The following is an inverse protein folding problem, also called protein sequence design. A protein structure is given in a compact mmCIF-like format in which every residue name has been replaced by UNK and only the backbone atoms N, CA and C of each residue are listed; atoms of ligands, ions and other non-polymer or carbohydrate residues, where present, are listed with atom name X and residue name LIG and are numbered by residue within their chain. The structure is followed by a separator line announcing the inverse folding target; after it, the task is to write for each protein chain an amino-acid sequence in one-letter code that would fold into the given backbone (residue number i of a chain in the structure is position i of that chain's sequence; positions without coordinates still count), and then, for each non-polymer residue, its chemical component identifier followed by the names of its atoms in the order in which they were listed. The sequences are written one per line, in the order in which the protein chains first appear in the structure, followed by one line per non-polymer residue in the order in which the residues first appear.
data_IF_089899166177
#
_entry.id   IF_089899166177
#
_cell.length_a   1.000
_cell.length_b   1.000
_cell.length_c   1.000
_cell.angle_alpha   90.00
_cell.angle_beta   90.00
_cell.angle_gamma   90.00
#
_symmetry.space_group_name_H-M   'P 1'
#
loop_
_entity.id
_entity.type
_entity.pdbx_description
1 polymer ?
#
# COMPACT_ATOMS: atom_id res chain seq x y z
N UNK A 1 13.79 51.32 -45.39
CA UNK A 1 13.21 49.62 -45.22
C UNK A 1 14.19 48.92 -44.29
N UNK A 2 13.55 48.99 -43.16
CA UNK A 2 14.31 48.16 -41.83
C UNK A 2 13.84 46.32 -41.47
N UNK A 3 14.68 46.17 -41.92
CA UNK A 3 14.63 44.19 -42.02
C UNK A 3 15.13 44.08 -40.20
N UNK A 4 13.66 43.77 -39.01
CA UNK A 4 14.47 43.45 -37.99
C UNK A 4 14.64 41.88 -38.01
N UNK A 5 15.70 41.24 -37.84
CA UNK A 5 16.25 39.59 -37.98
C UNK A 5 15.67 39.20 -36.27
N UNK A 6 14.14 38.82 -35.49
CA UNK A 6 14.66 38.64 -34.13
C UNK A 6 15.07 37.19 -34.05
N UNK A 7 16.10 36.92 -33.81
CA UNK A 7 16.83 35.78 -33.13
C UNK A 7 16.00 35.22 -32.20
N UNK A 8 15.02 34.33 -31.84
CA UNK A 8 14.49 33.34 -31.28
C UNK A 8 15.24 32.41 -30.45
N UNK A 9 16.14 33.07 -29.55
CA UNK A 9 16.54 31.99 -28.32
C UNK A 9 15.53 30.72 -27.49
N UNK A 10 15.38 29.98 -28.23
CA UNK A 10 14.37 28.71 -27.72
C UNK A 10 15.43 28.37 -26.16
N UNK A 11 14.92 28.97 -25.25
CA UNK A 11 15.49 28.34 -23.92
C UNK A 11 14.76 27.15 -23.45
N UNK A 12 15.23 26.11 -23.67
CA UNK A 12 15.24 24.40 -23.71
C UNK A 12 15.30 24.34 -21.72
N UNK A 13 14.42 24.62 -21.30
CA UNK A 13 14.52 24.23 -19.97
C UNK A 13 14.94 22.75 -19.83
N UNK A 14 15.60 22.26 -19.68
CA UNK A 14 15.65 20.75 -19.03
C UNK A 14 15.35 20.68 -17.61
N UNK A 15 14.19 20.28 -17.77
CA UNK A 15 13.64 19.95 -16.12
C UNK A 15 14.44 18.83 -15.96
N UNK A 16 15.22 18.84 -15.06
CA UNK A 16 15.30 17.26 -14.27
C UNK A 16 14.30 17.13 -13.90
N UNK A 17 13.61 15.34 -14.63
CA UNK A 17 12.47 15.06 -14.24
C UNK A 17 13.04 13.96 -13.02
N UNK A 18 13.14 14.52 -11.40
CA UNK A 18 13.05 13.97 -10.46
C UNK A 18 12.33 12.88 -10.32
N UNK A 19 12.62 11.45 -11.09
CA UNK A 19 11.87 10.10 -10.70
C UNK A 19 12.09 10.38 -9.21
N UNK A 20 11.18 10.19 -8.87
CA UNK A 20 10.20 9.95 -7.54
C UNK A 20 10.60 8.54 -7.03
N UNK A 21 11.53 8.45 -6.53
CA UNK A 21 11.91 6.68 -6.06
C UNK A 21 10.58 6.44 -5.15
N UNK A 22 9.78 5.32 -5.72
CA UNK A 22 8.62 4.79 -5.03
C UNK A 22 9.26 4.15 -3.58
N UNK A 23 8.78 5.11 -2.06
CA UNK A 23 9.64 4.41 -0.97
C UNK A 23 9.04 2.87 -0.66
N UNK A 24 9.38 1.94 -0.49
CA UNK A 24 9.03 0.96 -0.22
C UNK A 24 9.09 0.47 1.27
N UNK A 25 8.10 -0.34 2.08
CA UNK A 25 8.55 -0.24 3.42
C UNK A 25 7.86 -1.91 3.87
N UNK A 26 8.77 -2.84 4.03
CA UNK A 26 8.51 -4.33 4.04
C UNK A 26 7.78 -4.79 4.86
N UNK A 27 6.54 -5.06 5.21
CA UNK A 27 5.88 -5.74 6.80
C UNK A 27 6.38 -5.94 7.85
N UNK A 28 7.72 -6.87 7.87
CA UNK A 28 7.71 -7.93 8.77
C UNK A 28 9.26 -6.89 9.43
N UNK A 29 9.41 -5.63 8.63
CA UNK A 29 10.75 -5.10 9.08
C UNK A 29 9.08 -4.00 10.23
N UNK A 30 8.36 -4.10 10.58
CA UNK A 30 7.35 -3.27 11.49
C UNK A 30 7.26 -4.37 12.15
N UNK A 31 7.45 -5.71 12.26
CA UNK A 31 7.03 -7.08 12.72
C UNK A 31 6.12 -7.96 12.87
N UNK A 32 5.40 -7.68 11.43
CA UNK A 32 4.37 -8.68 10.96
C UNK A 32 5.54 -10.00 10.63
N UNK A 33 4.39 -10.94 10.98
CA UNK A 33 4.96 -12.57 10.96
C UNK A 33 3.94 -13.51 10.33
N UNK A 34 4.64 -14.04 9.12
CA UNK A 34 4.41 -14.68 7.95
C UNK A 34 4.28 -16.03 8.45
N UNK A 35 4.11 -16.39 9.78
CA UNK A 35 3.50 -17.57 9.88
C UNK A 35 2.21 -18.40 10.14
N UNK A 36 1.29 -17.67 9.28
CA UNK A 36 -0.13 -17.80 9.77
C UNK A 36 -0.97 -18.14 10.78
N UNK A 37 -0.25 -17.64 11.76
CA UNK A 37 -1.10 -18.02 12.95
C UNK A 37 -0.81 -16.29 13.97
N UNK A 38 0.31 -15.33 13.84
CA UNK A 38 0.16 -13.98 14.80
C UNK A 38 -0.18 -13.21 13.91
N UNK A 39 -0.99 -12.51 14.69
CA UNK A 39 -2.34 -11.91 14.81
C UNK A 39 -1.27 -10.37 14.34
N UNK A 40 -0.82 -10.06 12.91
CA UNK A 40 -0.12 -8.91 12.05
C UNK A 40 -0.52 -7.75 12.11
N UNK A 41 -1.84 -7.39 12.35
CA UNK A 41 -2.73 -6.20 11.83
C UNK A 41 -1.79 -4.72 12.25
N UNK A 42 -1.34 -4.97 13.97
CA UNK A 42 -0.89 -3.54 13.98
C UNK A 42 0.51 -3.23 13.17
N UNK A 43 1.42 -4.51 12.93
CA UNK A 43 2.49 -4.48 12.24
C UNK A 43 2.16 -3.65 11.02
N UNK A 44 1.27 -4.20 9.90
CA UNK A 44 1.01 -4.00 8.92
C UNK A 44 0.40 -2.92 8.78
N UNK A 45 -0.43 -2.73 9.10
CA UNK A 45 -1.21 -0.93 9.93
C UNK A 45 -0.30 0.29 9.94
N UNK A 46 1.05 0.07 10.81
CA UNK A 46 2.37 1.01 11.25
C UNK A 46 2.75 1.32 9.93
N UNK A 47 3.09 0.24 8.85
CA UNK A 47 3.67 0.05 7.90
C UNK A 47 3.13 0.77 6.91
N UNK A 48 1.82 0.72 6.61
CA UNK A 48 0.45 1.72 5.53
C UNK A 48 1.17 2.70 6.11
N UNK A 49 0.48 3.06 7.33
CA UNK A 49 0.64 4.56 7.89
C UNK A 49 1.84 5.30 7.88
N UNK A 50 3.32 4.61 8.53
CA UNK A 50 5.04 5.19 7.62
C UNK A 50 4.63 5.41 6.52
N UNK A 51 4.35 4.31 5.21
CA UNK A 51 3.98 4.46 4.19
C UNK A 51 3.22 5.84 3.49
N UNK A 52 2.34 6.36 4.33
CA UNK A 52 1.34 7.40 3.60
C UNK A 52 2.03 8.86 3.72
N UNK A 53 2.83 8.91 4.56
CA UNK A 53 3.34 10.00 5.10
C UNK A 53 4.30 10.03 3.90
N UNK A 54 5.34 9.48 2.93
CA UNK A 54 5.93 9.78 2.00
C UNK A 54 5.04 9.59 0.67
N UNK A 55 3.91 9.93 0.49
CA UNK A 55 2.80 10.40 -0.26
C UNK A 55 2.70 9.59 -1.65
N UNK A 56 3.45 9.08 -2.32
CA UNK A 56 3.41 7.80 -3.04
C UNK A 56 4.58 6.67 -2.89
N UNK A 57 4.12 5.41 -2.10
CA UNK A 57 4.84 4.54 -2.09
C UNK A 57 4.41 2.87 -1.98
N UNK A 58 5.34 1.73 -1.64
CA UNK A 58 4.90 1.07 -1.71
C UNK A 58 5.23 0.14 -0.40
N UNK A 59 3.93 -0.51 0.27
CA UNK A 59 3.85 -1.87 1.28
C UNK A 59 3.63 -2.93 1.03
N UNK A 60 5.10 -3.59 1.11
CA UNK A 60 5.72 -4.94 0.74
C UNK A 60 4.56 -5.95 1.75
N UNK A 61 3.93 -7.14 1.51
CA UNK A 61 3.93 -8.09 2.02
C UNK A 61 4.87 -8.80 1.47
N UNK A 62 5.69 -9.50 2.12
CA UNK A 62 6.53 -10.57 1.56
C UNK A 62 6.11 -12.10 1.59
N UNK A 63 6.74 -12.99 0.91
CA UNK A 63 6.24 -14.11 0.80
C UNK A 63 6.14 -14.95 2.31
N UNK A 64 5.24 -15.09 2.46
CA UNK A 64 4.14 -15.97 3.95
C UNK A 64 2.85 -15.53 4.32
N UNK A 65 2.98 -15.95 5.20
CA UNK A 65 1.19 -15.83 5.31
C UNK A 65 0.96 -15.12 6.65
N UNK A 66 0.02 -13.88 6.75
CA UNK A 66 -0.34 -13.40 7.43
C UNK A 66 -1.44 -12.69 8.35
N UNK A 67 -1.73 -13.18 9.29
CA UNK A 67 -2.73 -13.25 10.21
C UNK A 67 -2.98 -11.61 9.57
N UNK A 68 -4.78 -11.11 9.46
CA UNK A 68 -4.86 -9.65 10.19
C UNK A 68 -6.25 -9.29 10.12
N UNK A 69 -6.56 -8.66 11.01
CA UNK A 69 -7.96 -8.05 11.16
C UNK A 69 -8.38 -6.92 10.13
N UNK A 70 -8.84 -6.05 10.19
CA UNK A 70 -9.31 -4.84 9.28
C UNK A 70 -7.72 -4.01 9.20
N UNK A 71 -7.53 -3.61 7.70
CA UNK A 71 -6.06 -2.85 7.38
C UNK A 71 -6.80 -1.86 6.60
N UNK A 72 -6.43 -0.39 7.05
CA UNK A 72 -7.20 1.11 6.65
C UNK A 72 -5.98 1.53 5.77
N UNK A 73 -5.93 1.15 4.83
CA UNK A 73 -5.21 1.86 3.40
C UNK A 73 -5.57 3.35 3.58
N UNK A 74 -3.91 3.98 2.84
CA UNK A 74 -4.12 6.45 2.70
C UNK A 74 -4.18 6.25 1.69
N UNK A 75 -3.81 7.48 1.47
CA UNK A 75 -3.72 8.38 0.09
C UNK A 75 -2.16 7.57 -0.30
N UNK A 76 -1.95 7.36 -1.75
CA UNK A 76 -0.79 7.50 -2.22
C UNK A 76 -0.36 5.70 -1.61
N UNK A 77 -0.88 4.88 -0.93
CA UNK A 77 -0.40 3.79 -0.78
C UNK A 77 -0.37 2.76 -1.71
N UNK A 78 0.47 1.95 -2.27
CA UNK A 78 0.66 0.80 -2.96
C UNK A 78 0.55 -0.21 -1.81
N UNK A 79 -0.50 -1.15 -1.85
CA UNK A 79 -0.11 -2.50 -0.68
C UNK A 79 0.08 -3.69 -1.99
N UNK A 80 1.28 -4.18 -1.58
CA UNK A 80 1.97 -5.05 -2.89
C UNK A 80 1.83 -6.32 -1.84
N UNK A 81 1.35 -7.58 -2.87
CA UNK A 81 1.63 -9.18 -2.23
C UNK A 81 2.42 -9.28 -3.42
N UNK A 82 3.65 -10.03 -2.55
CA UNK A 82 4.56 -10.80 -3.21
C UNK A 82 4.20 -12.16 -4.19
N UNK A 83 4.65 -12.98 -4.99
CA UNK A 83 4.02 -13.99 -5.34
C UNK A 83 4.16 -14.97 -3.79
N UNK A 84 3.44 -15.55 -3.34
CA UNK A 84 3.42 -16.84 -2.28
C UNK A 84 3.15 -15.72 -0.96
N UNK A 85 2.90 -14.31 -0.58
CA UNK A 85 2.54 -13.94 0.42
C UNK A 85 0.80 -14.20 0.33
N UNK A 86 0.45 -14.70 1.29
CA UNK A 86 -0.74 -14.85 1.61
C UNK A 86 -1.46 -13.73 3.18
N UNK A 87 -2.23 -12.58 2.70
CA UNK A 87 -3.06 -12.32 3.71
C UNK A 87 -4.25 -12.82 4.00
N UNK A 88 -3.94 -13.25 5.39
CA UNK A 88 -5.35 -14.47 6.21
C UNK A 88 -6.14 -13.31 6.80
N UNK A 89 -7.32 -13.26 6.27
CA UNK A 89 -8.92 -12.48 7.56
C UNK A 89 -8.09 -13.37 8.86
N UNK A 90 -8.14 -12.82 9.73
CA UNK A 90 -9.04 -13.29 11.40
C UNK A 90 -10.54 -14.01 10.44
N UNK A 91 -10.12 -15.28 11.68
CA UNK A 91 -11.60 -15.79 11.96
C UNK A 91 -12.56 -15.42 13.31
N UNK A 92 -11.65 -14.19 13.92
CA UNK A 92 -12.57 -13.40 15.05
C UNK A 92 -13.61 -12.02 13.99
N UNK A 93 -14.79 -12.27 14.57
CA UNK A 93 -15.62 -10.58 14.30
C UNK A 93 -14.94 -9.28 14.71
N UNK A 94 -14.33 -9.77 16.19
CA UNK A 94 -14.48 -8.82 16.60
C UNK A 94 -12.69 -8.29 16.59
N UNK A 95 -11.73 -8.83 15.33
CA UNK A 95 -10.87 -8.26 14.44
C UNK A 95 -11.29 -7.26 13.47
N UNK A 96 -12.54 -7.29 13.39
CA UNK A 96 -13.45 -6.45 12.33
C UNK A 96 -14.23 -4.94 13.17
N UNK A 97 -13.85 -4.85 13.96
CA UNK A 97 -14.77 -3.63 14.73
C UNK A 97 -16.15 -4.36 15.78
N UNK A 98 -15.99 -3.28 16.79
CA UNK A 98 -16.99 -3.84 17.82
C UNK A 98 -18.30 -3.82 17.58
N UNK A 99 -18.62 -2.84 16.65
CA UNK A 99 -20.19 -2.41 15.82
C UNK A 99 -19.98 -3.29 14.15
N UNK A 100 -20.66 -2.26 13.34
CA UNK A 100 -21.20 -3.21 12.11
C UNK A 100 -19.35 -3.48 11.87
N UNK A 101 -19.33 -5.13 11.64
CA UNK A 101 -18.15 -5.78 11.03
C UNK A 101 -17.48 -4.47 10.16
N UNK A 102 -16.15 -4.47 9.84
CA UNK A 102 -15.87 -3.60 8.40
C UNK A 102 -15.25 -4.80 7.79
N UNK A 103 -15.08 -3.98 6.52
CA UNK A 103 -13.73 -5.13 5.67
C UNK A 103 -12.81 -5.18 6.01
N UNK A 104 -12.34 -6.45 5.45
CA UNK A 104 -10.90 -6.74 5.66
C UNK A 104 -9.38 -5.77 5.28
N UNK A 105 -9.99 -4.93 4.04
CA UNK A 105 -9.41 -3.49 3.74
C UNK A 105 -10.43 -2.60 2.98
N UNK A 106 -10.31 -1.62 3.87
CA UNK A 106 -10.89 -0.24 3.66
C UNK A 106 -9.97 1.06 3.42
N UNK A 107 -10.79 1.75 2.67
CA UNK A 107 -10.24 3.22 2.38
C UNK A 107 -11.37 4.37 1.72
N UNK A 108 -11.34 4.62 3.07
CA UNK A 108 -12.66 5.34 3.02
C UNK A 108 -12.27 6.62 3.03
N UNK A 109 -12.71 7.31 1.88
CA UNK A 109 -12.43 9.31 1.83
C UNK A 109 -10.61 8.72 1.38
N UNK A 110 -10.07 8.04 0.65
CA UNK A 110 -8.62 7.90 0.21
C UNK A 110 -8.92 7.87 -1.14
N UNK A 111 -7.78 8.43 -2.03
CA UNK A 111 -7.46 8.74 -3.50
C UNK A 111 -6.17 7.84 -3.65
N UNK A 112 -5.57 7.58 -5.13
CA UNK A 112 -4.65 6.91 -5.45
C UNK A 112 -4.38 6.01 -4.51
N UNK A 113 -4.82 4.80 -4.45
CA UNK A 113 -4.77 3.66 -3.91
C UNK A 113 -4.32 2.25 -4.63
N UNK A 114 -3.73 1.86 -4.37
CA UNK A 114 -3.46 0.31 -5.56
C UNK A 114 -3.34 -1.00 -4.46
N UNK A 115 -3.67 -2.35 -4.73
CA UNK A 115 -4.22 -3.54 -4.40
C UNK A 115 -2.75 -4.02 -5.72
N UNK A 116 -2.09 -4.77 -5.71
CA UNK A 116 -1.32 -5.07 -6.58
C UNK A 116 -0.61 -6.64 -6.02
N UNK A 117 0.56 -7.15 -7.39
CA UNK A 117 1.14 -8.27 -7.16
C UNK A 117 0.69 -9.45 -7.00
N UNK A 118 1.56 -10.79 -7.14
CA UNK A 118 0.82 -12.24 -7.49
C UNK A 118 0.23 -12.93 -6.51
N UNK A 119 0.39 -12.47 -4.89
CA UNK A 119 0.12 -13.06 -3.74
C UNK A 119 -1.65 -13.47 -3.95
N UNK A 120 -2.11 -13.47 -2.38
CA UNK A 120 -3.31 -13.91 -2.31
C UNK A 120 -3.82 -13.18 -1.32
N UNK A 121 -5.33 -12.83 -1.07
CA UNK A 121 -6.08 -12.35 0.17
C UNK A 121 -7.17 -13.20 0.15
N UNK A 122 -7.00 -13.95 1.28
CA UNK A 122 -7.86 -15.28 1.92
C UNK A 122 -8.22 -14.37 2.86
N UNK A 123 -10.04 -14.31 2.80
CA UNK A 123 -10.60 -13.79 4.10
C UNK A 123 -11.29 -15.11 4.88
N UNK A 124 -11.05 -16.20 4.57
CA UNK A 124 -11.23 -17.49 5.45
C UNK A 124 -12.56 -17.21 6.17
N UNK A 125 -13.90 -17.08 5.26
CA UNK A 125 -14.89 -17.04 5.66
C UNK A 125 -15.11 -18.58 5.63
N UNK A 126 -16.21 -18.91 6.97
CA UNK A 126 -16.76 -19.73 7.09
C UNK A 126 -18.32 -20.49 5.23
N UNK A 127 -17.55 -21.82 5.55
CA UNK A 127 -18.58 -22.16 3.99
C UNK A 127 -20.16 -22.11 5.00
N UNK A 128 -21.02 -22.03 4.14
CA UNK A 128 -22.21 -22.06 4.37
C UNK A 128 -23.84 -22.52 3.93
#
# INVERSE_FOLDING_TARGET
MFKIIVLSFAFIVAMPGAFAQQQTFVVTAFGAKGDGRTMSTVAIQNAIDKAAESGHSKVIVSRGSFVTGTLHLKTGVELHLQKGAILLGSTSRLDYGKGDAEAMITAKGKNNISITGQGEINGRGAAV
#
